data_IF_029747090300
#
_entry.id   IF_029747090300
#
_cell.length_a   1.000
_cell.length_b   1.000
_cell.length_c   1.000
_cell.angle_alpha   90.00
_cell.angle_beta   90.00
_cell.angle_gamma   90.00
#
_symmetry.space_group_name_H-M   'P 1'
#
loop_
_entity.id
_entity.type
_entity.pdbx_description
1 polymer ?
#
# COMPACT_ATOMS: atom_id res chain seq x y z
N UNK A 1 13.36 29.36 70.83
CA UNK A 1 13.03 30.40 69.56
C UNK A 1 12.35 29.63 68.48
N UNK A 2 11.15 30.12 68.22
CA UNK A 2 10.24 29.68 66.71
C UNK A 2 10.54 28.27 66.28
N UNK A 3 9.45 27.60 65.61
CA UNK A 3 9.61 26.71 64.56
C UNK A 3 9.34 26.72 63.48
N UNK A 4 9.19 26.29 62.23
CA UNK A 4 9.75 25.36 60.83
C UNK A 4 9.29 25.74 59.21
N UNK A 5 9.98 25.84 58.76
CA UNK A 5 9.84 25.65 57.19
C UNK A 5 9.79 24.49 56.51
N UNK A 6 9.40 23.57 56.45
CA UNK A 6 9.11 22.39 55.23
C UNK A 6 8.90 23.07 54.10
N UNK A 7 9.04 23.16 52.88
CA UNK A 7 8.23 23.02 51.80
C UNK A 7 8.31 21.54 51.06
N UNK A 8 6.81 21.64 51.09
CA UNK A 8 6.18 20.55 50.21
C UNK A 8 6.87 20.68 48.68
N UNK A 9 7.59 20.26 47.24
CA UNK A 9 7.22 20.12 46.28
C UNK A 9 6.27 19.16 45.71
N UNK A 10 4.84 20.05 45.04
CA UNK A 10 4.07 18.84 44.41
C UNK A 10 4.49 19.09 43.06
N UNK A 11 4.56 17.54 42.78
CA UNK A 11 4.85 16.97 41.51
C UNK A 11 3.47 16.98 40.93
N UNK A 12 3.14 17.97 39.77
CA UNK A 12 2.40 17.96 38.74
C UNK A 12 2.71 16.63 38.14
N UNK A 13 1.62 15.72 38.08
CA UNK A 13 1.30 14.00 37.35
C UNK A 13 0.94 15.23 35.91
N UNK A 14 1.37 15.52 34.78
CA UNK A 14 1.03 15.82 33.65
C UNK A 14 0.36 14.46 32.93
N UNK A 15 -0.62 14.21 32.98
CA UNK A 15 -1.06 13.26 32.55
C UNK A 15 -1.13 14.18 30.63
N UNK A 16 -0.32 13.66 29.89
CA UNK A 16 -0.59 13.40 28.01
C UNK A 16 -1.65 12.24 27.50
N UNK A 17 -2.80 12.70 27.73
CA UNK A 17 -3.68 12.13 27.66
C UNK A 17 -3.68 11.88 25.60
N UNK A 18 -3.15 11.23 25.03
CA UNK A 18 -2.47 10.70 23.80
C UNK A 18 -3.71 10.46 23.08
N UNK A 19 -4.93 11.16 22.55
CA UNK A 19 -6.15 10.84 22.06
C UNK A 19 -5.54 10.14 20.61
N UNK A 20 -5.65 8.71 21.01
CA UNK A 20 -5.80 7.83 19.75
C UNK A 20 -6.71 8.46 18.89
N UNK A 21 -6.22 8.95 17.76
CA UNK A 21 -7.22 9.10 16.67
C UNK A 21 -7.10 8.07 15.36
N UNK A 22 -8.21 7.25 16.05
CA UNK A 22 -8.73 6.53 14.91
C UNK A 22 -8.96 7.33 13.31
N UNK A 23 -7.86 6.98 12.49
CA UNK A 23 -8.39 7.84 11.11
C UNK A 23 -9.54 7.35 10.62
N UNK A 24 -10.37 7.72 10.07
CA UNK A 24 -11.18 6.95 9.29
C UNK A 24 -10.70 6.70 8.62
N UNK A 25 -11.23 5.37 8.02
CA UNK A 25 -10.49 4.76 6.18
C UNK A 25 -10.86 6.05 5.55
N UNK A 26 -9.69 6.50 4.66
CA UNK A 26 -9.96 7.38 3.94
C UNK A 26 -10.68 7.53 2.39
N UNK A 27 -11.53 8.04 2.44
CA UNK A 27 -12.38 7.96 1.54
C UNK A 27 -11.84 8.58 0.18
N UNK A 28 -11.38 7.92 -1.03
CA UNK A 28 -10.59 8.61 -2.03
C UNK A 28 -9.74 7.06 -2.63
N UNK A 29 -8.88 7.21 -3.81
CA UNK A 29 -8.13 6.91 -4.60
C UNK A 29 -7.04 6.17 -3.62
N UNK A 30 -6.78 4.59 -3.69
CA UNK A 30 -5.73 3.99 -2.84
C UNK A 30 -4.06 4.27 -2.73
N UNK A 31 -4.20 5.33 -4.19
CA UNK A 31 -2.75 5.70 -4.14
C UNK A 31 -2.96 7.01 -5.32
N UNK A 32 -2.03 7.73 -5.12
CA UNK A 32 -1.86 9.29 -6.41
C UNK A 32 -1.58 8.22 -7.83
N UNK A 33 -1.41 9.04 -8.70
CA UNK A 33 -0.77 8.87 -10.13
C UNK A 33 0.41 9.71 -9.91
N UNK A 34 1.49 9.37 -10.40
CA UNK A 34 2.62 10.23 -10.55
C UNK A 34 2.53 10.84 -11.60
N UNK A 35 3.48 12.62 -11.39
CA UNK A 35 2.99 13.46 -12.64
C UNK A 35 3.93 13.00 -13.38
N UNK A 36 4.01 12.81 -15.08
CA UNK A 36 4.52 12.53 -15.81
C UNK A 36 5.07 13.68 -16.65
N UNK A 37 6.88 13.62 -16.47
CA UNK A 37 7.45 14.39 -16.90
C UNK A 37 7.32 14.47 -18.62
N UNK A 38 7.05 15.65 -19.42
CA UNK A 38 6.73 15.59 -20.54
C UNK A 38 8.19 14.90 -21.75
N UNK A 39 9.40 14.90 -20.83
CA UNK A 39 10.49 13.88 -21.91
C UNK A 39 10.20 12.52 -21.61
N UNK A 40 9.81 12.04 -20.89
CA UNK A 40 8.98 10.64 -20.70
C UNK A 40 8.14 10.25 -21.25
N UNK A 41 7.02 11.01 -21.89
CA UNK A 41 5.79 11.11 -22.08
C UNK A 41 5.41 9.82 -22.86
N UNK A 42 6.46 9.28 -23.62
CA UNK A 42 6.22 8.39 -24.84
C UNK A 42 7.03 7.15 -24.50
N UNK A 43 7.17 7.12 -23.18
CA UNK A 43 8.24 5.78 -22.51
C UNK A 43 6.73 4.69 -22.04
N UNK A 44 7.02 3.45 -22.34
CA UNK A 44 6.74 2.42 -21.26
C UNK A 44 5.94 2.84 -20.04
N UNK A 45 6.77 2.90 -19.19
CA UNK A 45 6.57 3.29 -17.79
C UNK A 45 5.83 4.35 -17.87
N UNK A 46 5.60 5.55 -18.46
CA UNK A 46 4.61 6.75 -18.34
C UNK A 46 3.66 6.07 -18.86
N UNK A 47 3.49 5.45 -19.93
CA UNK A 47 2.25 4.92 -20.78
C UNK A 47 1.17 3.87 -19.55
N UNK A 48 2.14 3.01 -18.80
CA UNK A 48 1.48 2.06 -17.62
C UNK A 48 1.19 3.29 -16.83
N UNK A 49 1.64 3.78 -16.41
CA UNK A 49 1.53 4.87 -15.26
C UNK A 49 0.28 5.59 -15.28
N UNK A 50 0.16 6.28 -16.58
CA UNK A 50 -1.18 6.94 -17.21
C UNK A 50 -2.46 5.89 -17.46
N UNK A 51 -2.13 5.00 -18.03
CA UNK A 51 -3.32 4.25 -17.94
C UNK A 51 -3.74 3.02 -16.74
N UNK A 52 -2.87 3.03 -15.98
CA UNK A 52 -3.42 2.19 -14.50
C UNK A 52 -4.49 2.82 -14.01
N UNK A 53 -5.25 1.55 -13.77
CA UNK A 53 -6.79 2.14 -13.16
C UNK A 53 -6.30 2.27 -11.85
N UNK A 54 -6.83 3.01 -10.92
CA UNK A 54 -6.68 3.25 -9.22
C UNK A 54 -8.26 3.25 -8.41
N UNK A 55 -7.99 1.79 -8.24
CA UNK A 55 -9.17 1.61 -7.07
C UNK A 55 -9.31 2.58 -5.78
N UNK A 56 -10.33 2.43 -5.27
CA UNK A 56 -10.97 3.35 -4.27
C UNK A 56 -10.31 2.38 -2.96
N UNK A 57 -9.63 3.47 -2.05
CA UNK A 57 -8.88 2.46 -0.93
C UNK A 57 -10.08 1.86 -0.10
N UNK A 58 -10.87 1.81 -0.06
CA UNK A 58 -12.09 0.66 0.70
C UNK A 58 -12.27 -0.38 -0.30
N UNK A 59 -12.24 -0.53 -1.60
CA UNK A 59 -11.98 -1.72 -1.84
C UNK A 59 -10.92 -2.65 -2.07
N UNK A 60 -9.89 -1.80 -1.97
CA UNK A 60 -8.72 -2.39 -1.90
C UNK A 60 -8.46 -3.39 -0.46
N UNK A 61 -9.09 -3.00 0.20
CA UNK A 61 -9.02 -2.98 1.51
C UNK A 61 -8.07 -3.11 2.50
N UNK A 62 -6.53 -2.66 1.94
CA UNK A 62 -5.07 -2.71 2.74
C UNK A 62 -5.17 -1.34 2.92
N UNK A 63 -4.10 -1.21 4.07
CA UNK A 63 -3.72 0.03 4.04
C UNK A 63 -2.68 0.78 2.90
N UNK A 64 -3.42 1.89 2.54
CA UNK A 64 -2.67 2.75 1.47
C UNK A 64 -1.05 3.31 2.38
N UNK A 65 -0.04 3.39 1.66
CA UNK A 65 1.17 3.62 1.61
C UNK A 65 1.11 5.05 1.38
N UNK A 66 1.19 6.07 2.73
CA UNK A 66 1.59 7.40 2.13
C UNK A 66 2.99 8.00 1.67
N UNK A 67 2.05 8.96 0.54
CA UNK A 67 2.95 9.68 -0.55
C UNK A 67 3.64 8.06 -1.06
N UNK A 68 3.20 7.25 -1.26
CA UNK A 68 3.60 6.26 -2.50
C UNK A 68 2.55 6.62 -3.62
N UNK A 69 2.90 6.01 -5.03
CA UNK A 69 2.94 6.87 -6.37
C UNK A 69 2.44 5.19 -7.30
N UNK A 70 1.11 5.29 -7.97
CA UNK A 70 1.09 4.47 -9.09
C UNK A 70 1.65 4.53 -10.13
N UNK A 71 2.29 3.26 -10.09
CA UNK A 71 3.26 3.29 -11.39
C UNK A 71 2.79 2.13 -12.72
N UNK A 72 2.21 1.06 -11.98
CA UNK A 72 1.04 0.54 -12.74
C UNK A 72 0.28 -0.63 -12.08
N UNK A 73 -1.16 -1.03 -12.65
CA UNK A 73 -2.17 -1.73 -12.61
C UNK A 73 -2.24 -3.21 -13.40
N UNK A 74 -2.47 -3.98 -12.90
CA UNK A 74 -3.25 -5.16 -13.87
C UNK A 74 -4.64 -5.66 -13.31
N UNK A 75 -5.53 -5.21 -13.97
CA UNK A 75 -6.88 -5.42 -13.85
C UNK A 75 -6.85 -7.07 -14.56
N UNK A 76 -7.84 -7.96 -13.64
CA UNK A 76 -8.05 -9.57 -14.50
C UNK A 76 -7.88 -9.49 -15.86
N UNK A 77 -8.35 -8.62 -16.66
CA UNK A 77 -9.14 -8.87 -17.86
C UNK A 77 -7.88 -8.54 -19.14
N UNK A 78 -6.60 -8.02 -18.81
CA UNK A 78 -5.80 -7.64 -19.79
C UNK A 78 -4.30 -8.17 -19.33
N UNK A 79 -4.38 -9.41 -18.54
CA UNK A 79 -2.86 -10.03 -18.06
C UNK A 79 -3.21 -11.11 -18.98
N UNK A 80 -1.13 -11.21 -19.42
CA UNK A 80 -0.85 -12.61 -20.12
C UNK A 80 -0.99 -13.36 -19.36
N UNK A 81 -1.60 -14.96 -20.08
CA UNK A 81 -1.82 -16.22 -19.24
C UNK A 81 -1.21 -16.67 -18.21
N UNK A 82 -0.20 -16.49 -18.25
CA UNK A 82 0.57 -17.00 -16.89
C UNK A 82 0.48 -16.09 -15.39
N UNK A 83 -0.25 -14.82 -15.37
CA UNK A 83 -1.01 -14.48 -14.09
C UNK A 83 -2.47 -14.26 -13.45
N UNK A 84 -2.40 -15.97 -13.31
CA UNK A 84 -3.91 -15.98 -12.37
C UNK A 84 -4.29 -15.10 -11.41
N UNK A 85 -5.44 -14.79 -10.66
CA UNK A 85 -5.62 -14.95 -9.15
C UNK A 85 -5.71 -13.40 -9.16
N UNK A 86 -5.29 -13.04 -8.04
CA UNK A 86 -6.10 -11.50 -7.64
C UNK A 86 -5.24 -10.24 -8.20
N UNK A 87 -6.09 -9.12 -8.51
CA UNK A 87 -5.64 -7.93 -9.03
C UNK A 87 -4.15 -7.38 -8.30
N UNK A 88 -3.58 -6.75 -9.23
CA UNK A 88 -2.08 -6.00 -8.76
C UNK A 88 -2.19 -4.36 -8.87
N UNK A 89 -1.68 -3.86 -8.10
CA UNK A 89 -1.27 -2.61 -8.15
C UNK A 89 0.64 -2.52 -7.57
N UNK A 90 1.05 -1.54 -8.36
CA UNK A 90 2.41 -1.94 -8.06
C UNK A 90 2.50 -0.25 -8.19
N UNK A 91 3.26 0.58 -7.05
CA UNK A 91 3.63 1.74 -6.44
C UNK A 91 5.16 1.72 -6.15
N UNK A 92 5.41 2.97 -6.33
CA UNK A 92 7.35 3.20 -5.36
C UNK A 92 6.78 4.54 -4.81
N UNK A 93 7.49 4.19 -3.78
CA UNK A 93 7.83 5.63 -2.76
C UNK A 93 10.02 5.68 -2.76
N UNK A 94 9.66 7.28 -2.19
CA UNK A 94 11.00 7.73 -1.95
C UNK A 94 11.82 7.18 -0.82
N UNK A 95 10.33 6.66 0.52
CA UNK A 95 11.04 6.46 1.68
C UNK A 95 11.71 4.71 1.53
N UNK A 96 12.82 4.62 2.42
CA UNK A 96 13.35 3.53 2.61
C UNK A 96 12.70 1.93 2.68
N UNK A 97 13.24 1.04 2.46
CA UNK A 97 12.64 -0.13 2.90
C UNK A 97 12.19 -0.90 4.05
N UNK A 98 13.04 -0.22 5.21
CA UNK A 98 12.98 -1.02 6.24
C UNK A 98 11.84 0.30 6.70
N UNK A 99 11.52 1.83 6.24
CA UNK A 99 10.09 2.68 6.94
C UNK A 99 8.84 1.84 6.37
N UNK A 100 8.99 1.34 5.46
CA UNK A 100 7.59 0.61 4.42
C UNK A 100 7.47 -0.66 5.27
N UNK A 101 8.13 -1.58 5.51
CA UNK A 101 8.11 -2.97 6.34
C UNK A 101 7.82 -2.55 8.26
N UNK A 102 8.08 -1.26 8.74
CA UNK A 102 7.31 -0.99 9.85
C UNK A 102 5.95 -0.48 9.93
N UNK A 103 5.79 0.28 8.75
CA UNK A 103 4.65 0.62 8.47
C UNK A 103 3.54 -0.35 8.55
N UNK A 104 4.12 -1.29 7.81
CA UNK A 104 2.97 -2.61 7.14
C UNK A 104 2.44 -3.53 8.30
N UNK A 105 4.11 -3.21 9.08
CA UNK A 105 3.72 -4.43 10.31
C UNK A 105 2.98 -3.25 11.19
N UNK A 106 3.06 -2.25 11.51
CA UNK A 106 1.75 -1.59 12.22
C UNK A 106 0.56 -1.88 11.96
N UNK A 107 0.34 -1.69 10.80
CA UNK A 107 -1.17 -1.10 10.24
C UNK A 107 -1.79 -2.98 10.17
N UNK A 108 -0.88 -4.01 9.22
CA UNK A 108 -1.20 -5.17 9.68
C UNK A 108 -0.34 -6.27 10.34
N UNK A 109 -1.19 -6.23 12.30
CA UNK A 109 -0.66 -6.65 12.77
C UNK A 109 -1.09 -8.02 12.99
N UNK A 110 -2.12 -8.81 12.81
CA UNK A 110 -2.76 -9.50 12.22
C UNK A 110 -2.35 -10.71 10.74
N UNK A 111 -1.70 -10.11 9.87
CA UNK A 111 -1.12 -10.62 8.87
C UNK A 111 0.08 -11.43 9.16
N UNK A 112 0.34 -12.57 8.30
CA UNK A 112 1.41 -13.14 8.34
C UNK A 112 2.53 -12.46 7.81
N UNK A 113 3.91 -12.29 7.92
CA UNK A 113 4.77 -12.11 6.81
C UNK A 113 6.16 -13.01 7.74
N UNK A 114 7.09 -12.67 6.09
CA UNK A 114 8.21 -13.14 6.64
C UNK A 114 9.20 -12.37 4.97
N UNK A 115 10.28 -12.71 5.12
CA UNK A 115 10.94 -12.20 3.91
C UNK A 115 11.10 -13.98 3.04
N UNK A 116 11.62 -13.38 2.16
CA UNK A 116 11.31 -14.08 0.73
C UNK A 116 12.27 -13.30 -0.61
N UNK A 117 13.23 -14.39 -1.25
CA UNK A 117 13.72 -13.97 -2.58
C UNK A 117 14.09 -12.07 -2.56
N UNK A 118 14.36 -11.41 -1.45
CA UNK A 118 15.05 -9.74 -1.19
C UNK A 118 14.26 -9.41 -1.15
N UNK A 119 12.57 -9.81 -0.82
CA UNK A 119 11.33 -8.74 -0.50
C UNK A 119 10.41 -9.23 1.05
N UNK A 120 10.14 -8.53 1.50
CA UNK A 120 8.92 -8.67 2.58
C UNK A 120 7.99 -8.39 2.46
N UNK A 121 7.44 -9.61 2.73
CA UNK A 121 5.61 -10.22 2.40
C UNK A 121 4.87 -10.19 3.60
N UNK A 122 3.68 -9.40 3.52
CA UNK A 122 2.32 -9.69 4.56
C UNK A 122 1.04 -10.44 3.85
N UNK A 123 1.14 -11.54 3.82
CA UNK A 123 -0.44 -12.19 3.50
C UNK A 123 -1.24 -12.48 4.53
N UNK A 124 -2.71 -12.22 4.52
CA UNK A 124 -3.92 -12.03 5.37
C UNK A 124 -3.77 -13.48 6.03
N UNK A 125 -3.73 -14.52 5.31
CA UNK A 125 -3.98 -16.12 6.15
C UNK A 125 -2.52 -17.00 5.93
N UNK A 126 -1.89 -16.48 5.50
CA UNK A 126 -0.22 -16.76 5.53
C UNK A 126 0.40 -17.63 4.24
N UNK A 127 -0.84 -17.16 2.97
CA UNK A 127 -0.54 -18.00 1.58
C UNK A 127 0.51 -17.16 0.75
N UNK A 128 1.40 -17.65 1.16
CA UNK A 128 2.10 -16.42 0.31
C UNK A 128 2.73 -17.40 -1.17
N UNK A 129 1.65 -17.10 -2.12
CA UNK A 129 1.85 -17.92 -3.59
C UNK A 129 2.40 -16.53 -4.31
N UNK A 130 3.12 -16.27 -4.94
CA UNK A 130 3.16 -15.20 -5.77
C UNK A 130 2.44 -15.13 -7.68
N UNK A 131 2.58 -16.44 -7.41
CA UNK A 131 2.59 -16.82 -8.69
C UNK A 131 1.04 -16.69 -9.21
N UNK A 132 0.30 -17.09 -8.39
CA UNK A 132 -1.00 -17.35 -8.32
C UNK A 132 -1.33 -16.82 -7.03
N UNK A 133 -1.59 -15.74 -6.42
CA UNK A 133 -2.11 -15.52 -5.52
C UNK A 133 -3.42 -15.53 -4.98
N UNK A 134 -3.90 -16.36 -4.04
CA UNK A 134 -5.18 -16.84 -3.85
C UNK A 134 -6.24 -15.48 -2.83
N UNK A 135 -5.31 -15.07 -1.88
CA UNK A 135 -5.08 -14.18 -0.86
C UNK A 135 -4.59 -12.68 -0.94
N UNK A 136 -5.35 -12.10 -0.56
CA UNK A 136 -4.66 -10.47 -0.35
C UNK A 136 -3.21 -10.64 0.42
N UNK A 137 -2.10 -9.72 -0.53
CA UNK A 137 -0.67 -9.59 0.02
C UNK A 137 0.10 -8.32 -0.21
N UNK A 138 0.73 -8.17 0.67
CA UNK A 138 1.56 -6.88 0.23
C UNK A 138 3.17 -7.37 0.24
N UNK A 139 4.11 -6.98 -0.98
CA UNK A 139 5.12 -7.63 -1.34
C UNK A 139 5.88 -5.88 -1.14
N UNK A 140 6.95 -5.94 -0.91
CA UNK A 140 8.46 -4.95 -0.46
C UNK A 140 9.57 -5.26 -0.97
N UNK A 141 10.09 -4.29 -1.95
CA UNK A 141 11.00 -4.72 -2.29
C UNK A 141 12.18 -3.34 -2.50
N UNK A 142 12.98 -3.83 -2.50
CA UNK A 142 14.53 -2.56 -3.02
C UNK A 142 14.05 -2.74 -4.16
N UNK A 143 14.13 -1.32 -4.95
CA UNK A 143 14.30 -0.86 -5.58
C UNK A 143 15.04 -1.10 -6.79
N UNK A 144 16.27 -1.31 -6.29
CA UNK A 144 17.84 -1.19 -6.80
C UNK A 144 17.78 -3.25 -7.11
N UNK A 145 17.25 -4.03 -6.81
CA UNK A 145 17.23 -5.05 -6.70
C UNK A 145 16.34 -6.04 -7.25
N UNK A 146 14.91 -4.86 -7.97
CA UNK A 146 14.01 -5.54 -8.53
C UNK A 146 14.11 -5.17 -10.21
N UNK A 147 14.69 -3.78 -10.36
CA UNK A 147 14.51 -3.36 -11.79
C UNK A 147 16.11 -2.56 -12.33
N UNK A 148 15.47 -2.94 -13.92
CA UNK A 148 17.33 -2.70 -14.23
C UNK A 148 17.21 -1.53 -14.10
N UNK A 149 18.75 -1.34 -14.59
CA UNK A 149 19.38 0.66 -14.19
C UNK A 149 18.38 1.46 -14.86
N UNK A 150 18.69 1.07 -16.30
CA UNK A 150 17.44 2.09 -17.32
C UNK A 150 16.13 2.08 -16.38
N UNK A 151 15.93 1.39 -15.97
CA UNK A 151 13.96 1.13 -15.64
C UNK A 151 14.26 1.77 -14.37
N UNK A 152 14.97 2.11 -13.36
CA UNK A 152 15.37 2.47 -12.23
C UNK A 152 15.77 3.99 -12.58
N UNK A 153 16.39 4.24 -13.59
CA UNK A 153 16.26 5.86 -13.78
C UNK A 153 15.02 6.67 -14.28
N UNK A 154 14.32 5.69 -15.30
CA UNK A 154 12.60 6.25 -15.08
C UNK A 154 11.91 6.40 -14.14
N UNK A 155 11.71 5.33 -13.24
CA UNK A 155 11.01 5.10 -12.43
C UNK A 155 11.24 6.55 -11.26
N UNK A 156 12.72 6.81 -11.09
CA UNK A 156 13.33 8.46 -10.26
C UNK A 156 12.64 9.40 -11.02
N UNK A 157 12.42 9.55 -11.95
CA UNK A 157 11.42 11.02 -13.09
C UNK A 157 10.14 10.92 -12.18
N UNK A 158 9.82 9.79 -12.49
CA UNK A 158 8.14 9.83 -11.72
C UNK A 158 7.97 10.44 -10.55
N UNK A 159 8.75 9.82 -9.74
CA UNK A 159 9.28 10.27 -8.25
C UNK A 159 10.77 10.17 -7.80
N UNK A 160 10.86 11.36 -7.26
CA UNK A 160 12.26 11.83 -7.05
C UNK A 160 12.63 11.07 -6.02
N UNK A 161 14.07 10.75 -5.93
CA UNK A 161 14.24 9.95 -4.89
C UNK A 161 13.43 8.21 -4.36
N UNK A 162 12.83 7.73 -5.72
CA UNK A 162 12.39 6.69 -5.52
C UNK A 162 13.38 5.36 -5.19
N UNK A 163 12.92 4.83 -4.07
CA UNK A 163 13.57 3.63 -3.56
C UNK A 163 13.22 2.36 -2.86
N UNK A 164 11.82 2.13 -2.87
CA UNK A 164 11.21 1.04 -2.40
C UNK A 164 9.79 1.18 -3.58
N UNK A 165 9.96 -0.13 -3.94
CA UNK A 165 8.59 -1.02 -4.72
C UNK A 165 7.48 -1.71 -3.85
N UNK A 166 6.59 -1.30 -3.68
CA UNK A 166 5.20 -1.76 -3.21
C UNK A 166 4.28 -2.48 -4.47
N UNK A 167 4.03 -3.87 -3.96
CA UNK A 167 3.21 -4.47 -4.73
C UNK A 167 1.75 -5.09 -4.09
N UNK A 168 0.86 -4.88 -4.20
CA UNK A 168 -0.48 -4.77 -3.17
C UNK A 168 -1.16 -6.00 -4.34
N UNK A 169 -1.75 -7.06 -3.55
CA UNK A 169 -2.50 -7.97 -4.41
C UNK A 169 -3.78 -7.67 -3.77
N UNK A 170 -4.67 -8.00 -4.21
CA UNK A 170 -6.06 -7.33 -3.16
C UNK A 170 -7.55 -8.18 -3.82
N UNK A 171 -8.40 -8.56 -3.00
CA UNK A 171 -9.73 -9.19 -3.24
C UNK A 171 -10.47 -8.27 -4.29
N UNK A 172 -11.10 -8.79 -5.66
CA UNK A 172 -12.09 -7.84 -6.33
C UNK A 172 -13.27 -8.66 -5.49
N UNK A 173 -13.95 -7.24 -5.04
CA UNK A 173 -15.15 -7.61 -4.79
C UNK A 173 -15.82 -7.91 -6.15
N UNK A 174 -16.09 -9.07 -6.15
CA UNK A 174 -17.65 -9.85 -6.63
C UNK A 174 -18.50 -8.57 -6.60
N UNK A 175 -19.14 -8.24 -7.70
CA UNK A 175 -19.95 -7.30 -7.69
C UNK A 175 -21.32 -8.02 -7.06
N UNK A 176 -21.78 -7.86 -5.74
CA UNK A 176 -22.84 -8.06 -5.16
C UNK A 176 -24.21 -8.59 -6.85
N UNK A 177 -24.08 -10.00 -6.65
CA UNK A 177 -25.44 -10.38 -7.43
C UNK A 177 -26.71 -9.52 -7.06
N UNK A 178 -27.31 -8.62 -8.33
CA UNK A 178 -28.46 -8.12 -7.62
C UNK A 178 -29.04 -9.24 -7.86
N UNK A 179 -29.64 -9.13 -6.39
CA UNK A 179 -30.56 -10.50 -5.88
C UNK A 179 -32.16 -10.77 -7.26
N UNK A 180 -32.36 -11.61 -8.10
CA UNK A 180 -33.18 -11.56 -8.96
C UNK A 180 -34.10 -11.00 -8.93
N UNK A 181 -34.48 -9.97 -9.94
CA UNK A 181 -35.93 -9.28 -9.64
C UNK A 181 -36.96 -10.64 -9.13
N UNK A 182 -37.36 -10.21 -8.29
CA UNK A 182 -38.69 -11.06 -8.19
C UNK A 182 -39.76 -10.61 -9.30
N UNK A 183 -40.22 -11.38 -10.27
CA UNK A 183 -41.12 -11.79 -10.88
C UNK A 183 -41.85 -11.83 -10.31
N UNK A 184 -42.96 -10.79 -10.29
CA UNK A 184 -44.17 -11.59 -9.85
C UNK A 184 -45.31 -11.85 -10.73
N UNK A 185 -45.03 -13.00 -10.70
CA UNK A 185 -46.14 -13.72 -11.54
C UNK A 185 -47.52 -13.03 -11.18
N UNK A 186 -48.27 -12.71 -12.49
CA UNK A 186 -50.03 -11.84 -12.07
C UNK A 186 -50.60 -13.41 -11.41
#
# INVERSE_FOLDING_TARGET
>A
MNLPVVSRATALIGGLFVLLSNAPAQAGPFASRPEIPAEMADTYTAKAARESVIPEASRVGIPAYPGAVIIRTFAVDERPPKYEGLPIIEMITADDYQTVIDFYKQRLPSWRNAELLSAYYFAQYGNLNFFKPEEPHVGIHKLENYYRAGEKKLLRKLLPGAQTLIKVFYAREEPKQEAPAAHGQP
#
